data_IF_137411866178
#
_entry.id   IF_137411866178
#
_cell.length_a   1.000
_cell.length_b   1.000
_cell.length_c   1.000
_cell.angle_alpha   90.00
_cell.angle_beta   90.00
_cell.angle_gamma   90.00
#
_symmetry.space_group_name_H-M   'P 1'
#
loop_
_entity.id
_entity.type
_entity.pdbx_description
1 polymer ?
#
# COMPACT_ATOMS: atom_id res chain seq x y z
N UNK A 1 1.03 19.37 -28.39
CA UNK A 1 1.89 20.25 -27.86
C UNK A 1 2.96 19.36 -27.12
N UNK A 2 4.30 19.09 -27.56
CA UNK A 2 4.78 17.87 -27.02
C UNK A 2 5.57 18.61 -25.66
N UNK A 3 4.99 17.95 -24.58
CA UNK A 3 5.92 18.28 -23.45
C UNK A 3 6.94 17.74 -23.12
N UNK A 4 8.25 18.39 -23.28
CA UNK A 4 9.89 18.12 -22.94
C UNK A 4 9.50 17.30 -21.37
N UNK A 5 9.68 16.45 -21.27
CA UNK A 5 9.49 15.36 -20.06
C UNK A 5 11.03 14.68 -19.88
N UNK A 6 12.40 15.33 -19.95
CA UNK A 6 13.79 14.90 -19.78
C UNK A 6 14.00 15.27 -18.77
N UNK A 7 14.36 14.80 -17.61
CA UNK A 7 15.28 13.87 -17.48
C UNK A 7 16.00 13.20 -16.07
N UNK A 8 15.32 13.31 -15.49
CA UNK A 8 16.13 12.70 -14.18
C UNK A 8 15.60 11.29 -13.40
N UNK A 9 16.57 10.11 -13.48
CA UNK A 9 16.64 9.50 -12.29
C UNK A 9 17.34 9.11 -11.04
N UNK A 10 16.17 9.57 -10.12
CA UNK A 10 16.99 9.57 -8.80
C UNK A 10 17.59 8.10 -8.15
N UNK A 11 18.60 8.10 -8.20
CA UNK A 11 19.62 6.92 -7.77
C UNK A 11 20.21 6.97 -6.47
N UNK A 12 20.00 5.34 -5.74
CA UNK A 12 20.02 5.41 -4.12
C UNK A 12 21.24 4.10 -4.19
N UNK A 13 21.97 4.05 -4.42
CA UNK A 13 23.22 3.27 -4.02
C UNK A 13 23.11 2.62 -5.64
N UNK A 14 22.41 0.75 -5.97
CA UNK A 14 22.59 -0.06 -6.98
C UNK A 14 20.64 0.72 -8.05
N UNK A 15 20.13 0.84 -6.90
CA UNK A 15 18.34 1.51 -7.43
C UNK A 15 18.45 2.48 -7.92
N UNK A 16 18.05 2.62 -9.82
CA UNK A 16 17.11 3.74 -10.24
C UNK A 16 16.07 3.52 -10.23
N UNK A 17 15.06 5.08 -9.75
CA UNK A 17 14.12 5.44 -9.16
C UNK A 17 13.82 6.39 -9.96
N UNK A 18 12.66 6.36 -10.50
CA UNK A 18 11.60 7.35 -11.48
C UNK A 18 11.82 8.71 -10.77
N UNK A 19 11.94 9.70 -11.15
CA UNK A 19 11.68 10.89 -10.53
C UNK A 19 9.81 10.81 -10.24
N UNK A 20 8.87 10.85 -11.08
CA UNK A 20 7.43 10.13 -10.20
C UNK A 20 6.91 9.97 -9.15
N UNK A 21 7.89 9.55 -8.25
CA UNK A 21 7.91 8.26 -7.15
C UNK A 21 8.05 10.41 -6.17
N UNK A 22 8.32 11.02 -6.56
CA UNK A 22 7.99 12.80 -5.64
C UNK A 22 6.64 13.16 -6.11
N UNK A 23 6.08 13.22 -6.52
CA UNK A 23 4.67 13.76 -7.54
C UNK A 23 3.63 13.16 -7.63
N UNK A 24 3.56 12.08 -7.80
CA UNK A 24 2.48 10.81 -7.83
C UNK A 24 2.42 10.24 -6.57
N UNK A 25 0.94 10.39 -6.48
CA UNK A 25 0.29 9.44 -5.47
C UNK A 25 0.17 7.85 -5.30
N UNK A 26 0.34 6.89 -4.54
CA UNK A 26 0.14 5.58 -4.51
C UNK A 26 -1.15 5.81 -4.80
N UNK A 27 -1.04 5.19 -6.36
CA UNK A 27 -3.01 4.74 -6.88
C UNK A 27 -2.33 3.13 -7.00
N UNK A 28 -3.25 2.60 -6.29
CA UNK A 28 -4.08 1.09 -6.76
C UNK A 28 -4.81 1.37 -7.62
N UNK A 29 -4.75 0.61 -8.68
CA UNK A 29 -5.49 0.36 -10.07
C UNK A 29 -6.14 -0.74 -9.96
N UNK A 30 -7.57 -1.00 -8.62
CA UNK A 30 -8.29 -2.60 -7.95
C UNK A 30 -8.54 -2.92 -9.91
N UNK A 31 -9.15 -2.23 -10.39
CA UNK A 31 -9.81 -3.16 -11.61
C UNK A 31 -8.76 -3.78 -13.00
N UNK A 32 -7.49 -2.92 -12.75
CA UNK A 32 -6.41 -3.50 -13.42
C UNK A 32 -5.55 -4.83 -12.56
N UNK A 33 -5.42 -4.65 -11.40
CA UNK A 33 -4.88 -5.55 -10.00
C UNK A 33 -5.71 -6.78 -9.71
N UNK A 34 -6.65 -6.43 -9.42
CA UNK A 34 -7.64 -7.34 -8.47
C UNK A 34 -7.35 -7.90 -7.10
N UNK A 35 -6.30 -6.50 -6.89
CA UNK A 35 -6.30 -6.90 -5.10
C UNK A 35 -4.58 -7.87 -5.40
N UNK A 36 -4.26 -8.15 -6.37
CA UNK A 36 -2.86 -9.13 -6.33
C UNK A 36 -1.57 -8.39 -5.32
N UNK A 37 -1.72 -7.14 -5.64
CA UNK A 37 -0.64 -6.14 -4.86
C UNK A 37 -0.89 -6.46 -3.13
N UNK A 38 -2.57 -6.61 -2.61
CA UNK A 38 -2.59 -6.66 -1.56
C UNK A 38 -2.62 -7.86 -1.10
N UNK A 39 -3.07 -9.11 -1.92
CA UNK A 39 -2.79 -10.50 -1.21
C UNK A 39 -0.90 -10.84 -1.47
N UNK A 40 -0.59 -10.80 -2.66
CA UNK A 40 0.89 -11.76 -2.47
C UNK A 40 2.22 -10.36 -2.32
N UNK A 41 1.86 -8.85 -2.29
CA UNK A 41 2.49 -7.92 -1.79
C UNK A 41 3.02 -7.51 -0.42
N UNK A 42 4.23 -7.80 0.06
CA UNK A 42 4.57 -7.28 1.20
C UNK A 42 4.51 -6.03 1.32
N UNK A 43 4.20 -4.88 0.57
CA UNK A 43 4.41 -3.84 0.18
C UNK A 43 3.07 -2.83 -0.40
N UNK A 44 2.08 -2.97 0.84
CA UNK A 44 0.99 -2.62 0.65
C UNK A 44 1.56 -0.81 1.16
N UNK A 45 0.33 -0.04 1.22
CA UNK A 45 0.27 1.48 1.08
C UNK A 45 0.41 0.90 2.86
N UNK A 46 1.05 2.44 3.25
CA UNK A 46 1.67 2.36 4.42
C UNK A 46 0.44 3.09 5.20
N UNK A 47 0.12 2.86 6.48
CA UNK A 47 -1.25 3.35 7.29
C UNK A 47 -0.70 4.49 8.16
N UNK A 48 -1.22 5.69 7.70
CA UNK A 48 -1.02 6.98 8.46
C UNK A 48 -0.66 6.77 9.72
N UNK A 49 -0.42 7.48 10.44
CA UNK A 49 -0.68 7.28 12.29
C UNK A 49 -2.11 7.62 13.25
N UNK A 50 -3.00 7.99 12.09
CA UNK A 50 -4.14 8.12 12.84
C UNK A 50 -5.44 6.95 12.17
N UNK A 51 -4.71 6.13 11.02
CA UNK A 51 -5.60 5.57 10.34
C UNK A 51 -6.17 3.99 11.02
N UNK A 52 -4.92 3.34 11.88
CA UNK A 52 -5.09 2.44 13.16
C UNK A 52 -5.96 2.67 13.92
N UNK A 53 -6.97 3.58 14.68
CA UNK A 53 -7.81 3.66 15.20
C UNK A 53 -9.10 3.56 14.87
N UNK A 54 -9.09 3.85 13.34
CA UNK A 54 -10.18 3.46 12.83
C UNK A 54 -10.76 1.99 12.48
N UNK A 55 -9.38 1.52 11.91
CA UNK A 55 -9.47 -0.24 11.87
C UNK A 55 -9.73 -0.74 13.06
N UNK A 56 -9.24 -0.69 14.22
CA UNK A 56 -9.69 -1.06 15.73
C UNK A 56 -10.78 -1.06 15.81
N UNK A 57 -11.58 0.06 15.23
CA UNK A 57 -12.99 0.38 16.28
C UNK A 57 -13.61 -0.73 14.81
N UNK A 58 -13.81 -0.70 14.26
CA UNK A 58 -14.53 -1.46 12.70
C UNK A 58 -14.12 -3.01 12.88
N UNK A 59 -12.59 -3.27 13.53
CA UNK A 59 -12.43 -4.60 13.74
C UNK A 59 -13.40 -5.88 13.73
N UNK A 60 -14.72 -5.65 14.73
CA UNK A 60 -15.78 -6.50 14.91
C UNK A 60 -16.66 -6.79 14.00
N UNK A 61 -16.97 -6.24 12.53
CA UNK A 61 -17.28 -5.61 11.79
C UNK A 61 -17.26 -6.61 10.80
N UNK A 62 -15.72 -6.30 10.59
CA UNK A 62 -14.86 -6.97 9.14
C UNK A 62 -14.24 -8.73 9.57
N UNK A 63 -13.99 -8.61 10.82
CA UNK A 63 -13.19 -10.23 11.41
C UNK A 63 -13.75 -11.34 11.36
N UNK A 64 -15.48 -11.03 10.76
CA UNK A 64 -15.82 -12.48 10.78
C UNK A 64 -15.99 -12.94 9.26
N UNK A 65 -15.03 -11.67 8.18
CA UNK A 65 -14.80 -11.95 7.08
C UNK A 65 -13.87 -12.40 6.60
N UNK A 66 -12.61 -12.46 7.66
CA UNK A 66 -11.18 -12.92 7.65
C UNK A 66 -11.13 -14.33 8.02
N UNK A 67 -9.84 -14.79 7.13
CA UNK A 67 -9.69 -15.97 7.64
C UNK A 67 -8.66 -15.74 8.86
N UNK A 68 -8.74 -16.99 9.59
CA UNK A 68 -8.23 -17.27 10.99
C UNK A 68 -7.01 -17.08 10.94
N UNK A 69 -5.96 -16.96 9.87
CA UNK A 69 -4.61 -16.97 9.81
C UNK A 69 -4.14 -15.27 9.69
N UNK A 70 -5.35 -14.72 9.00
CA UNK A 70 -5.13 -13.21 9.71
C UNK A 70 -5.87 -12.70 10.55
N UNK A 71 -6.76 -12.83 11.41
CA UNK A 71 -7.08 -12.50 12.43
C UNK A 71 -6.24 -13.02 13.54
N UNK A 72 -5.53 -13.78 13.25
CA UNK A 72 -4.41 -14.31 14.30
C UNK A 72 -3.25 -13.44 14.48
N UNK A 73 -3.05 -13.12 12.97
CA UNK A 73 -2.12 -12.13 12.78
C UNK A 73 -1.93 -11.05 13.25
N UNK A 74 -3.45 -10.20 13.25
CA UNK A 74 -3.56 -8.93 13.65
C UNK A 74 -3.22 -9.55 15.28
N UNK A 75 -4.00 -9.89 16.35
CA UNK A 75 -3.85 -10.11 17.61
C UNK A 75 -2.09 -10.31 17.92
N UNK A 76 -1.80 -10.84 16.89
CA UNK A 76 0.03 -10.74 17.18
C UNK A 76 0.82 -9.70 17.05
N UNK A 77 0.46 -9.10 15.79
CA UNK A 77 1.24 -7.53 15.27
C UNK A 77 0.18 -6.26 15.70
N UNK A 78 -1.12 -6.01 15.62
CA UNK A 78 -1.83 -5.02 16.10
C UNK A 78 -1.74 -4.80 14.35
N UNK A 79 -2.24 -3.43 14.25
CA UNK A 79 -3.11 -2.68 13.11
C UNK A 79 -1.63 -1.63 12.51
#
# INVERSE_FOLDING_TARGET
MSRSVLGRIIQIGEVLISEEVVSEYFACDYPVCGGLCCIEGDAGAPLEEDEPKGLEADYPKFSPLMSEAACKRVDEVGF
#
